data_IF_512356167230
#
_entry.id   IF_512356167230
#
_cell.length_a   1.000
_cell.length_b   1.000
_cell.length_c   1.000
_cell.angle_alpha   90.00
_cell.angle_beta   90.00
_cell.angle_gamma   90.00
#
_symmetry.space_group_name_H-M   'P 1'
#
loop_
_entity.id
_entity.type
_entity.pdbx_description
1 polymer ?
#
# COMPACT_ATOMS: atom_id res chain seq x y z
N UNK A 1 11.89 -13.75 -5.95
CA UNK A 1 10.57 -13.08 -5.51
C UNK A 1 10.14 -12.42 -6.67
N UNK A 2 10.15 -12.33 -7.83
CA UNK A 2 9.51 -12.19 -8.92
C UNK A 2 8.35 -13.24 -9.20
N UNK A 3 8.30 -14.78 -8.80
CA UNK A 3 7.07 -15.70 -8.95
C UNK A 3 6.11 -15.08 -8.06
N UNK A 4 4.59 -14.78 -8.34
CA UNK A 4 3.56 -14.46 -7.76
C UNK A 4 2.16 -15.59 -8.13
N UNK A 5 1.25 -15.68 -7.47
CA UNK A 5 0.07 -15.84 -8.02
C UNK A 5 -0.66 -15.01 -9.43
N UNK A 6 -1.15 -14.81 -10.08
CA UNK A 6 -2.01 -14.24 -11.02
C UNK A 6 -3.63 -14.38 -11.02
N UNK A 7 -4.21 -13.55 -10.93
CA UNK A 7 -5.41 -13.80 -11.55
C UNK A 7 -5.89 -13.01 -13.07
N UNK A 8 -6.46 -13.93 -13.73
CA UNK A 8 -6.90 -13.52 -15.40
C UNK A 8 -7.99 -12.65 -14.96
N UNK A 9 -8.11 -11.29 -15.43
CA UNK A 9 -9.49 -10.64 -15.20
C UNK A 9 -9.85 -9.92 -16.86
N UNK A 10 -10.64 -10.36 -17.24
CA UNK A 10 -10.48 -9.96 -18.90
C UNK A 10 -9.31 -10.67 -19.57
N UNK A 11 -8.72 -9.49 -19.85
CA UNK A 11 -7.20 -9.88 -20.85
C UNK A 11 -5.89 -9.11 -19.87
N UNK A 12 -6.36 -9.11 -18.50
CA UNK A 12 -5.34 -8.91 -17.70
C UNK A 12 -4.77 -9.86 -16.82
N UNK A 13 -3.64 -9.49 -16.48
CA UNK A 13 -3.48 -10.30 -14.82
C UNK A 13 -3.14 -9.53 -13.81
N UNK A 14 -4.13 -9.98 -13.15
CA UNK A 14 -4.09 -9.02 -11.59
C UNK A 14 -3.52 -9.88 -10.42
N UNK A 15 -2.53 -9.29 -9.65
CA UNK A 15 -1.99 -9.81 -8.06
C UNK A 15 -3.23 -10.80 -7.56
N UNK A 16 -2.85 -11.68 -7.47
CA UNK A 16 -3.79 -12.75 -6.58
C UNK A 16 -2.78 -13.08 -5.34
N UNK A 17 -3.33 -12.64 -4.11
CA UNK A 17 -2.56 -12.76 -2.84
C UNK A 17 -1.95 -14.07 -2.73
N UNK A 18 -0.71 -14.60 -2.10
CA UNK A 18 -0.45 -15.98 -2.19
C UNK A 18 1.24 -16.15 -1.82
N UNK A 19 1.34 -17.23 -1.24
CA UNK A 19 2.27 -17.64 0.03
C UNK A 19 2.92 -19.13 -0.78
N UNK A 20 4.31 -19.32 -1.28
CA UNK A 20 4.76 -20.54 -1.84
C UNK A 20 5.82 -21.06 -0.91
N UNK A 21 5.42 -22.73 -0.63
CA UNK A 21 6.11 -23.70 0.17
C UNK A 21 5.86 -24.92 -0.44
N UNK A 22 7.03 -25.45 -0.37
CA UNK A 22 7.68 -26.86 -0.71
C UNK A 22 6.57 -26.90 -1.86
N UNK A 23 6.56 -26.41 -3.47
CA UNK A 23 6.26 -26.74 -4.37
C UNK A 23 4.53 -26.44 -4.57
N UNK A 24 3.89 -25.90 -3.60
CA UNK A 24 2.73 -25.38 -3.37
C UNK A 24 2.22 -24.12 -3.04
N UNK A 25 1.65 -23.90 -3.81
CA UNK A 25 0.96 -22.24 -3.87
C UNK A 25 -0.47 -22.01 -3.10
N UNK A 26 -0.21 -21.36 -2.36
CA UNK A 26 -1.64 -21.40 -1.25
C UNK A 26 -2.37 -19.72 -1.91
N UNK A 27 -3.42 -19.65 -2.26
CA UNK A 27 -3.94 -18.21 -2.72
C UNK A 27 -4.72 -17.82 -1.98
N UNK A 28 -4.67 -16.54 -1.47
CA UNK A 28 -5.93 -15.78 -0.65
C UNK A 28 -6.62 -15.45 -1.41
N UNK A 29 -7.87 -16.00 -1.88
CA UNK A 29 -8.63 -15.47 -3.08
C UNK A 29 -10.57 -15.71 -2.28
N UNK A 30 -11.20 -14.23 -2.83
CA UNK A 30 -12.67 -15.14 -2.35
C UNK A 30 -13.47 -14.68 -3.76
N UNK A 31 -14.18 -16.05 -4.10
CA UNK A 31 -15.13 -16.40 -5.19
C UNK A 31 -14.35 -17.38 -5.95
N UNK A 32 -14.51 -17.37 -7.16
CA UNK A 32 -13.99 -17.87 -8.29
C UNK A 32 -13.30 -17.00 -9.18
N UNK A 33 -11.95 -17.56 -10.12
CA UNK A 33 -11.21 -17.52 -11.07
C UNK A 33 -10.16 -18.43 -11.61
N UNK A 34 -9.54 -17.97 -13.11
CA UNK A 34 -9.09 -18.46 -13.53
C UNK A 34 -7.22 -18.11 -12.89
N UNK A 35 -6.69 -18.60 -12.45
CA UNK A 35 -5.19 -18.50 -11.95
C UNK A 35 -4.09 -19.17 -12.56
N UNK A 36 -2.60 -18.08 -12.61
CA UNK A 36 -1.95 -18.79 -13.31
C UNK A 36 -0.56 -18.41 -12.25
N UNK A 37 0.38 -19.37 -12.06
CA UNK A 37 1.95 -19.23 -11.67
C UNK A 37 2.61 -18.42 -12.48
N UNK A 38 3.44 -17.09 -12.47
CA UNK A 38 3.68 -16.38 -13.38
C UNK A 38 5.08 -15.90 -12.87
N UNK A 39 6.44 -15.80 -13.56
CA UNK A 39 7.52 -15.49 -13.00
C UNK A 39 7.78 -14.22 -13.74
N UNK A 40 7.63 -12.91 -13.38
CA UNK A 40 6.98 -11.72 -14.06
C UNK A 40 8.63 -10.80 -13.84
N UNK A 41 9.50 -10.84 -13.78
CA UNK A 41 10.90 -10.15 -13.38
C UNK A 41 10.94 -8.48 -13.83
N UNK A 42 11.22 -7.57 -13.05
CA UNK A 42 10.99 -6.10 -13.15
C UNK A 42 12.25 -5.79 -13.03
N UNK A 43 12.78 -4.85 -13.66
CA UNK A 43 14.09 -3.96 -13.01
C UNK A 43 13.79 -2.74 -13.71
N UNK A 44 14.50 -1.79 -12.71
CA UNK A 44 14.40 -0.66 -13.27
C UNK A 44 15.81 0.36 -13.11
N UNK A 45 16.75 1.18 -14.00
CA UNK A 45 17.36 1.69 -13.78
C UNK A 45 18.19 2.01 -12.82
N UNK A 46 17.67 3.05 -12.10
CA UNK A 46 17.70 4.28 -11.32
C UNK A 46 16.96 3.45 -10.03
N UNK A 47 16.93 1.97 -9.71
CA UNK A 47 16.93 1.24 -8.16
C UNK A 47 18.29 0.60 -8.15
N UNK A 48 18.94 0.45 -9.25
CA UNK A 48 20.06 -0.76 -9.56
C UNK A 48 20.92 -0.73 -7.89
N UNK A 49 20.70 0.39 -7.55
CA UNK A 49 21.96 1.07 -6.30
C UNK A 49 21.21 1.51 -4.89
N UNK A 50 19.69 1.03 -5.39
CA UNK A 50 19.21 1.91 -4.33
C UNK A 50 18.49 1.14 -3.10
N UNK A 51 18.48 1.31 -1.65
CA UNK A 51 17.96 0.42 -0.69
C UNK A 51 16.45 -0.50 -0.87
N UNK A 52 15.81 0.75 -1.35
CA UNK A 52 14.20 -0.40 -2.06
C UNK A 52 14.30 -1.23 -3.22
N UNK A 53 15.54 -1.34 -3.90
CA UNK A 53 15.33 -2.26 -4.87
C UNK A 53 14.51 -3.73 -4.98
N UNK A 54 14.73 -3.99 -4.09
CA UNK A 54 13.62 -5.40 -3.82
C UNK A 54 12.28 -5.18 -3.45
N UNK A 55 11.87 -4.25 -2.66
CA UNK A 55 10.48 -3.82 -2.37
C UNK A 55 9.85 -3.32 -3.80
N UNK A 56 10.68 -2.62 -4.34
CA UNK A 56 10.34 -1.85 -6.01
C UNK A 56 9.84 -3.07 -7.02
N UNK A 57 11.19 -4.08 -7.09
CA UNK A 57 10.89 -5.11 -8.08
C UNK A 57 9.90 -6.28 -7.70
N UNK A 58 10.25 -6.34 -6.25
CA UNK A 58 8.96 -7.61 -5.67
C UNK A 58 7.18 -6.72 -5.77
N UNK A 59 7.08 -5.59 -5.78
CA UNK A 59 5.82 -4.60 -6.17
C UNK A 59 5.51 -4.92 -7.93
N UNK A 60 6.80 -4.35 -8.07
CA UNK A 60 6.41 -4.29 -9.81
C UNK A 60 6.42 -6.16 -10.53
N UNK A 61 6.82 -6.63 -10.12
CA UNK A 61 6.79 -8.03 -10.15
C UNK A 61 5.21 -8.27 -10.22
N UNK A 62 4.63 -8.25 -9.24
CA UNK A 62 2.96 -8.65 -8.85
C UNK A 62 2.01 -7.27 -9.33
N UNK A 63 2.45 -6.36 -10.29
CA UNK A 63 1.85 -5.62 -10.71
C UNK A 63 0.96 -4.52 -10.14
N UNK A 64 2.05 -4.46 -8.78
CA UNK A 64 1.35 -3.44 -7.42
C UNK A 64 1.98 -2.25 -7.95
N UNK A 65 3.20 -1.80 -8.41
CA UNK A 65 4.17 -0.83 -8.18
C UNK A 65 4.39 -0.47 -9.57
N UNK A 66 4.49 0.32 -10.25
CA UNK A 66 4.79 0.66 -11.99
C UNK A 66 5.87 2.23 -11.52
N UNK A 67 6.35 1.92 -12.55
CA UNK A 67 7.34 2.70 -13.50
C UNK A 67 6.77 3.90 -13.31
N UNK A 68 8.04 5.21 -13.21
CA UNK A 68 7.11 6.62 -14.07
C UNK A 68 7.50 6.40 -15.87
N UNK A 69 8.06 5.70 -16.04
CA UNK A 69 8.55 5.28 -17.29
C UNK A 69 9.13 4.08 -17.83
N UNK A 70 9.72 3.51 -18.47
CA UNK A 70 10.05 2.26 -19.27
C UNK A 70 11.38 2.47 -18.60
N UNK A 71 11.67 1.70 -17.79
CA UNK A 71 12.59 1.38 -17.18
C UNK A 71 13.36 2.93 -15.63
N UNK A 72 12.59 2.97 -15.65
CA UNK A 72 12.76 4.12 -14.32
C UNK A 72 11.76 3.86 -13.25
N UNK A 73 11.91 3.99 -12.04
CA UNK A 73 10.76 3.79 -10.96
C UNK A 73 10.69 5.17 -10.46
N UNK A 74 11.92 5.93 -10.19
CA UNK A 74 11.94 7.22 -9.31
C UNK A 74 11.88 6.90 -7.74
N UNK A 75 12.69 6.37 -7.23
CA UNK A 75 12.25 5.85 -6.21
C UNK A 75 12.43 7.13 -5.13
N UNK A 76 13.43 8.40 -5.02
CA UNK A 76 13.25 9.71 -4.40
C UNK A 76 11.45 10.18 -4.57
N UNK A 77 11.28 10.06 -5.70
CA UNK A 77 9.70 10.88 -5.69
C UNK A 77 9.09 10.92 -4.86
N UNK A 78 8.61 11.75 -4.51
CA UNK A 78 7.55 12.05 -3.25
C UNK A 78 6.28 11.12 -4.38
N UNK A 79 5.69 10.35 -3.87
CA UNK A 79 4.43 9.45 -3.74
C UNK A 79 2.73 10.26 -3.77
N UNK A 80 1.86 10.22 -4.75
CA UNK A 80 0.56 11.01 -4.80
C UNK A 80 0.04 9.75 -3.61
N UNK A 81 -1.25 10.81 -2.85
CA UNK A 81 -2.47 10.39 -2.39
C UNK A 81 -3.15 8.96 -3.58
N UNK A 82 -2.76 9.25 -4.69
CA UNK A 82 -3.40 8.86 -5.68
C UNK A 82 -2.93 7.52 -5.74
N UNK A 83 -1.47 7.58 -6.08
CA UNK A 83 -0.79 6.17 -6.12
C UNK A 83 -0.80 5.37 -5.24
N UNK A 84 -0.45 5.91 -3.69
CA UNK A 84 -0.39 4.94 -2.95
C UNK A 84 -2.05 4.57 -2.69
N UNK A 85 -3.14 4.91 -2.85
CA UNK A 85 -4.04 4.51 -2.73
C UNK A 85 -4.31 3.08 -3.87
N UNK A 86 -3.67 3.53 -4.91
CA UNK A 86 -3.98 2.15 -6.16
C UNK A 86 -2.75 1.48 -5.74
N UNK A 87 -1.86 1.97 -5.26
CA UNK A 87 -1.19 0.34 -4.57
C UNK A 87 -1.47 -0.46 -3.39
N UNK A 88 -2.32 0.14 -2.97
CA UNK A 88 -3.03 -0.71 -1.65
C UNK A 88 -4.19 -1.27 -2.23
N UNK A 89 -4.81 -0.23 -3.30
CA UNK A 89 -6.30 -1.43 -3.71
C UNK A 89 -5.60 -2.68 -4.19
N UNK A 90 -4.36 -2.49 -5.22
CA UNK A 90 -4.13 -3.89 -6.15
C UNK A 90 -2.97 -4.74 -5.29
N UNK A 91 -2.25 -4.31 -3.88
CA UNK A 91 -1.82 -5.05 -3.20
C UNK A 91 -2.91 -5.99 -2.37
N UNK A 92 -4.34 -5.71 -2.24
CA UNK A 92 -5.32 -6.34 -1.71
C UNK A 92 -6.09 -7.12 -2.80
N UNK A 93 -5.83 -6.96 -4.03
CA UNK A 93 -6.44 -7.78 -4.79
C UNK A 93 -7.88 -7.20 -4.77
N UNK A 94 -8.29 -6.23 -4.27
CA UNK A 94 -9.56 -5.79 -4.11
C UNK A 94 -10.53 -5.50 -5.54
N UNK A 95 -11.69 -6.51 -6.25
CA UNK A 95 -12.43 -6.36 -6.94
C UNK A 95 -13.37 -5.20 -7.13
N UNK A 96 -13.53 -4.59 -8.15
CA UNK A 96 -14.53 -3.53 -7.70
C UNK A 96 -16.22 -4.02 -6.86
N UNK A 97 -16.31 -3.77 -5.67
CA UNK A 97 -17.71 -3.66 -6.06
C UNK A 97 -18.70 -2.76 -5.97
N UNK A 98 -19.82 -2.80 -6.72
CA UNK A 98 -20.61 -1.89 -7.51
C UNK A 98 -21.20 -0.61 -6.48
N UNK A 99 -20.20 0.24 -6.47
CA UNK A 99 -20.41 1.78 -5.80
C UNK A 99 -19.56 3.00 -6.73
N UNK A 100 -20.17 3.45 -7.78
CA UNK A 100 -19.54 4.54 -8.35
C UNK A 100 -19.79 6.37 -7.01
N UNK A 101 -18.59 6.06 -6.45
CA UNK A 101 -18.16 7.54 -5.46
C UNK A 101 -17.08 8.52 -6.76
N UNK A 102 -17.63 9.53 -7.05
CA UNK A 102 -17.23 10.22 -7.83
C UNK A 102 -16.82 11.47 -7.23
N UNK A 103 -15.52 11.65 -6.55
CA UNK A 103 -14.74 12.65 -6.15
C UNK A 103 -14.49 13.59 -6.91
N UNK A 104 -15.36 14.72 -7.25
CA UNK A 104 -14.96 15.59 -8.73
C UNK A 104 -13.93 15.68 -8.95
N UNK A 105 -12.73 15.68 -8.26
CA UNK A 105 -11.51 15.90 -8.42
C UNK A 105 -10.40 14.59 -9.15
N UNK A 106 -11.39 13.47 -8.74
CA UNK A 106 -11.23 12.55 -9.03
C UNK A 106 -11.02 11.74 -10.72
N UNK A 107 -10.12 11.66 -11.72
CA UNK A 107 -10.62 11.83 -13.04
C UNK A 107 -9.16 10.40 -14.05
N UNK A 108 -9.44 10.04 -14.84
CA UNK A 108 -8.17 9.31 -15.41
C UNK A 108 -8.02 7.69 -15.27
N UNK A 109 -6.55 7.64 -15.43
CA UNK A 109 -6.19 5.85 -14.69
C UNK A 109 -6.01 5.64 -13.29
N UNK A 110 -6.39 6.60 -12.23
CA UNK A 110 -6.22 5.90 -10.85
C UNK A 110 -8.56 5.87 -10.47
N UNK A 111 -9.04 6.34 -11.39
CA UNK A 111 -10.40 7.04 -10.80
C UNK A 111 -11.05 5.05 -10.30
N UNK A 112 -11.06 4.25 -11.22
CA UNK A 112 -11.37 3.00 -10.61
C UNK A 112 -10.72 2.57 -9.53
N UNK A 113 -9.63 2.76 -9.33
CA UNK A 113 -8.93 1.95 -8.24
C UNK A 113 -9.16 3.02 -6.99
N UNK A 114 -9.49 4.26 -7.15
CA UNK A 114 -10.15 5.03 -6.03
C UNK A 114 -10.95 4.89 -5.37
N UNK A 115 -12.27 4.65 -6.49
CA UNK A 115 -13.46 4.53 -6.07
C UNK A 115 -13.48 3.13 -5.68
N UNK A 116 -12.79 2.02 -5.79
CA UNK A 116 -12.78 0.95 -5.27
C UNK A 116 -12.42 0.75 -3.91
N UNK A 117 -11.13 1.42 -3.42
CA UNK A 117 -10.60 1.55 -2.39
C UNK A 117 -11.75 2.38 -1.10
N UNK A 118 -12.17 3.69 -1.94
CA UNK A 118 -13.42 4.38 -0.98
C UNK A 118 -14.37 3.28 -0.56
N UNK A 119 -15.05 2.56 -1.42
CA UNK A 119 -16.18 1.80 -1.75
C UNK A 119 -15.51 0.39 -0.51
N UNK A 120 -14.15 0.12 -0.69
CA UNK A 120 -13.70 -0.60 0.35
C UNK A 120 -13.96 -0.13 1.74
N UNK A 121 -14.21 1.31 2.16
CA UNK A 121 -13.70 2.26 3.23
C UNK A 121 -12.47 2.39 3.32
N UNK A 122 -11.26 2.22 2.57
CA UNK A 122 -9.70 2.10 2.88
C UNK A 122 -9.06 3.72 2.93
N UNK A 123 -10.12 4.28 2.02
CA UNK A 123 -9.42 5.78 1.56
C UNK A 123 -11.25 6.18 2.01
N UNK A 124 -10.85 8.15 2.29
CA UNK A 124 -11.71 8.89 2.70
C UNK A 124 -11.47 10.18 2.17
N UNK A 125 -12.23 10.66 1.62
CA UNK A 125 -12.08 12.19 1.34
C UNK A 125 -12.22 13.15 2.42
N UNK A 126 -11.94 14.24 2.05
CA UNK A 126 -11.64 15.52 3.02
C UNK A 126 -13.36 16.17 3.04
N UNK A 127 -13.32 16.73 4.17
CA UNK A 127 -14.45 17.49 4.41
C UNK A 127 -14.79 18.58 3.34
N UNK A 128 -14.18 18.71 2.38
CA UNK A 128 -15.01 19.76 1.12
C UNK A 128 -15.34 18.23 0.35
N UNK A 129 -15.68 17.17 0.44
CA UNK A 129 -16.37 16.34 -0.52
C UNK A 129 -14.82 15.85 -1.67
N UNK A 130 -13.78 16.46 -1.18
CA UNK A 130 -12.79 15.73 -2.52
C UNK A 130 -11.19 14.66 -2.02
N UNK A 131 -10.91 14.55 -2.67
CA UNK A 131 -10.12 13.43 -2.41
C UNK A 131 -8.45 13.85 -2.84
N UNK A 132 -8.37 15.04 -3.51
CA UNK A 132 -6.73 15.34 -3.58
C UNK A 132 -5.50 14.60 -4.11
N UNK A 133 -6.51 13.99 -5.22
CA UNK A 133 -5.15 12.84 -6.00
C UNK A 133 -3.84 13.25 -6.21
N UNK A 134 -3.55 14.49 -6.49
CA UNK A 134 -1.88 14.55 -6.78
C UNK A 134 -1.32 15.31 -5.53
N UNK A 135 -2.07 15.18 -4.45
CA UNK A 135 -1.38 15.88 -3.19
C UNK A 135 -0.21 14.66 -2.97
N UNK A 136 0.91 15.20 -2.73
CA UNK A 136 1.88 14.15 -2.07
C UNK A 136 1.11 13.65 -0.58
N UNK A 137 1.45 12.39 -0.66
CA UNK A 137 0.78 11.68 1.01
C UNK A 137 1.81 12.09 2.00
N UNK A 138 0.91 12.44 2.96
CA UNK A 138 1.57 12.64 4.86
C UNK A 138 1.48 11.25 4.99
N UNK A 139 2.94 10.71 5.74
CA UNK A 139 3.10 9.88 6.21
C UNK A 139 2.16 9.01 7.20
N UNK A 140 1.46 10.04 8.07
CA UNK A 140 0.37 10.17 9.43
C UNK A 140 -0.54 9.32 8.28
N UNK A 141 -1.39 10.15 7.02
CA UNK A 141 -2.51 9.83 6.12
C UNK A 141 -2.24 8.47 5.64
N UNK A 142 -0.99 7.77 5.46
CA UNK A 142 -0.29 6.34 4.94
C UNK A 142 -0.51 5.42 6.27
N UNK A 143 -0.43 5.66 7.58
CA UNK A 143 -0.53 4.93 8.31
C UNK A 143 -2.22 4.87 8.80
N UNK A 144 -2.72 5.97 8.59
CA UNK A 144 -4.58 5.20 8.50
C UNK A 144 -5.10 4.52 7.14
N UNK A 145 -4.38 5.37 6.08
CA UNK A 145 -4.38 4.04 4.91
C UNK A 145 -4.76 2.20 5.15
N UNK A 146 -2.94 2.53 5.66
CA UNK A 146 -2.60 1.24 6.15
C UNK A 146 -3.74 0.36 7.53
N UNK A 147 -3.88 0.77 7.98
CA UNK A 147 -5.16 0.13 8.94
C UNK A 147 -6.28 0.16 8.78
N UNK A 148 -6.73 0.94 7.78
CA UNK A 148 -7.98 0.64 7.06
C UNK A 148 -7.89 -0.71 6.03
N UNK A 149 -6.90 -0.83 5.68
CA UNK A 149 -6.39 -1.82 4.56
C UNK A 149 -6.03 -2.87 5.06
N UNK A 150 -5.54 -3.34 6.50
CA UNK A 150 -5.90 -4.19 7.42
C UNK A 150 -6.99 -4.33 8.04
N UNK A 151 -8.08 -3.59 8.52
CA UNK A 151 -9.62 -3.74 8.81
C UNK A 151 -10.01 -4.92 7.85
N UNK A 152 -9.80 -3.90 6.47
CA UNK A 152 -10.54 -4.61 5.00
C UNK A 152 -9.81 -6.09 5.14
N UNK A 153 -9.16 -6.34 5.08
CA UNK A 153 -7.87 -7.90 5.18
C UNK A 153 -8.87 -8.51 6.48
N UNK A 154 -9.54 -7.54 7.34
CA UNK A 154 -9.90 -9.18 8.80
C UNK A 154 -8.99 -8.93 10.13
N UNK A 155 -8.08 -7.86 9.63
CA UNK A 155 -7.32 -8.00 10.74
C UNK A 155 -8.34 -6.97 11.78
N UNK A 156 -8.03 -7.27 13.25
CA UNK A 156 -8.47 -6.22 14.41
C UNK A 156 -7.29 -5.77 14.60
N UNK A 157 -7.88 -4.71 14.75
CA UNK A 157 -6.75 -3.30 14.91
C UNK A 157 -7.12 -2.11 16.31
N UNK A 158 -6.71 -3.40 17.31
CA UNK A 158 -6.44 -2.74 18.67
C UNK A 158 -5.46 -2.49 19.48
N UNK A 159 -5.25 -0.79 19.77
CA UNK A 159 -3.88 -0.27 20.26
C UNK A 159 -4.35 -0.27 21.89
N UNK A 160 -3.67 -1.31 22.43
CA UNK A 160 -3.15 -0.97 24.02
C UNK A 160 -1.93 -0.33 24.23
N UNK A 161 -1.94 0.25 25.12
CA UNK A 161 -0.66 1.61 25.57
C UNK A 161 -0.31 2.35 24.63
N UNK A 162 -1.34 2.92 23.71
CA UNK A 162 -0.89 4.01 22.51
C UNK A 162 -0.02 4.58 22.77
N UNK A 163 0.33 5.58 24.13
CA UNK A 163 1.27 6.48 24.08
C UNK A 163 2.54 6.07 24.60
N UNK A 164 2.61 4.39 25.34
CA UNK A 164 3.95 3.86 25.53
C UNK A 164 4.60 3.80 23.78
N UNK A 165 3.97 3.58 23.16
CA UNK A 165 3.88 2.98 21.38
C UNK A 165 5.04 4.21 21.19
N UNK A 166 4.13 4.89 21.22
CA UNK A 166 4.55 6.41 20.54
C UNK A 166 5.67 6.71 21.05
N UNK A 167 5.78 6.53 22.45
CA UNK A 167 6.94 7.58 23.26
C UNK A 167 8.41 7.35 22.43
N UNK A 168 8.30 6.04 21.92
CA UNK A 168 9.99 6.34 20.84
C UNK A 168 10.04 6.82 20.10
N UNK A 169 9.18 8.07 19.55
CA UNK A 169 8.78 9.02 18.57
C UNK A 169 9.37 10.32 19.34
N UNK A 170 10.15 11.03 18.88
CA UNK A 170 10.84 12.68 20.01
C UNK A 170 9.84 13.23 19.40
N UNK A 171 8.73 13.46 18.09
CA UNK A 171 7.65 14.08 17.50
C UNK A 171 6.76 13.60 17.59
N UNK A 172 6.04 12.78 18.68
CA UNK A 172 5.14 12.02 18.92
C UNK A 172 4.15 12.85 19.16
N UNK A 173 3.93 14.17 19.58
CA UNK A 173 2.95 15.32 20.50
C UNK A 173 2.20 15.69 18.85
N UNK A 174 2.85 15.93 18.17
CA UNK A 174 2.68 16.21 16.90
C UNK A 174 1.36 15.51 15.84
N UNK A 175 2.01 14.41 16.27
CA UNK A 175 0.51 13.67 15.68
C UNK A 175 -0.81 13.64 15.69
N UNK A 176 -1.09 14.10 15.13
CA UNK A 176 -2.85 14.29 14.93
C UNK A 176 -3.53 13.41 15.47
N UNK A 177 -4.25 13.92 16.45
CA UNK A 177 -5.67 12.81 17.08
C UNK A 177 -5.94 11.60 16.38
N UNK A 178 -6.49 12.43 15.00
CA UNK A 178 -7.25 10.95 14.21
C UNK A 178 -5.95 10.04 14.15
N UNK A 179 -4.75 10.21 13.79
CA UNK A 179 -3.96 9.23 13.19
C UNK A 179 -3.07 8.76 14.51
N UNK A 180 -3.11 9.24 15.71
CA UNK A 180 -2.22 8.29 16.75
C UNK A 180 -2.27 6.96 16.66
N UNK A 181 -4.16 6.49 17.10
CA UNK A 181 -4.18 4.93 16.73
C UNK A 181 -4.06 4.10 15.97
N UNK A 182 -3.34 4.73 14.42
CA UNK A 182 -3.21 4.22 13.04
C UNK A 182 -1.67 3.78 13.40
N UNK A 183 -1.04 5.40 13.81
CA UNK A 183 0.51 5.56 13.79
C UNK A 183 0.68 4.22 14.82
N UNK A 184 0.64 4.02 15.62
CA UNK A 184 0.65 3.41 16.80
C UNK A 184 0.72 1.92 16.78
N UNK A 185 -0.25 1.71 15.82
CA UNK A 185 -0.45 0.42 15.09
C UNK A 185 0.51 -0.47 14.72
N UNK A 186 0.60 0.61 13.08
CA UNK A 186 1.93 0.90 12.39
C UNK A 186 3.08 0.44 13.01
N UNK A 187 3.52 1.10 13.75
CA UNK A 187 4.75 1.19 14.72
C UNK A 187 5.08 -0.24 15.15
N UNK A 188 4.14 -0.52 15.85
CA UNK A 188 3.55 -1.38 16.69
C UNK A 188 4.10 -2.99 16.22
N UNK A 189 3.46 -3.30 14.52
CA UNK A 189 3.30 -4.34 13.85
C UNK A 189 4.39 -4.09 12.90
N UNK A 190 5.85 -2.66 13.22
CA UNK A 190 6.63 -3.06 12.24
C UNK A 190 6.38 -2.56 10.78
N UNK A 191 5.56 -2.07 10.41
CA UNK A 191 4.95 -1.96 8.81
C UNK A 191 5.45 -0.23 8.82
N UNK A 192 5.19 0.67 9.63
CA UNK A 192 6.03 2.24 9.35
C UNK A 192 6.84 2.15 10.17
N UNK A 193 8.17 2.49 10.13
CA UNK A 193 8.97 2.51 11.13
C UNK A 193 9.11 4.63 10.97
N UNK A 194 9.71 4.95 12.50
CA UNK A 194 10.54 6.11 12.20
C UNK A 194 11.53 6.09 11.55
N UNK A 195 11.98 7.47 11.13
CA UNK A 195 13.13 7.66 10.25
C UNK A 195 14.45 7.59 10.99
N UNK A 196 15.71 7.67 10.52
CA UNK A 196 17.07 7.68 11.10
C UNK A 196 16.94 8.47 12.40
N UNK A 197 16.22 9.70 12.72
CA UNK A 197 16.54 10.90 13.45
C UNK A 197 15.38 10.08 14.65
N UNK A 198 14.63 9.14 15.19
CA UNK A 198 14.33 8.72 15.54
C UNK A 198 12.81 9.51 15.47
N UNK A 199 12.67 10.14 15.01
CA UNK A 199 11.34 10.85 14.25
C UNK A 199 10.15 10.28 13.69
N UNK A 200 8.69 10.16 13.66
CA UNK A 200 7.66 9.62 12.92
C UNK A 200 7.50 10.48 11.88
N UNK A 201 8.17 11.90 11.98
CA UNK A 201 7.84 12.54 11.10
C UNK A 201 6.25 13.24 10.04
N UNK A 202 5.28 13.11 11.03
CA UNK A 202 3.68 12.54 10.55
C UNK A 202 2.94 13.16 9.27
N UNK A 203 3.83 14.58 9.63
CA UNK A 203 3.38 15.71 8.37
C UNK A 203 4.50 15.66 7.08
N UNK A 204 5.68 14.74 7.24
CA UNK A 204 6.56 14.66 5.68
C UNK A 204 5.73 13.61 5.23
N UNK A 205 6.56 14.55 3.31
CA UNK A 205 5.87 13.39 2.51
C UNK A 205 6.30 11.90 2.43
N UNK A 206 5.84 11.30 2.05
CA UNK A 206 7.02 9.90 2.05
C UNK A 206 7.25 9.78 -0.07
N UNK A 207 8.22 9.47 -0.05
CA UNK A 207 8.42 8.89 -1.17
C UNK A 207 8.18 7.95 -1.77
N UNK A 208 8.27 7.27 -3.09
CA UNK A 208 7.82 6.13 -3.68
C UNK A 208 8.44 4.90 -3.55
N UNK A 209 9.80 5.45 -2.66
CA UNK A 209 10.31 4.07 -2.20
C UNK A 209 9.85 3.71 -0.80
N UNK A 210 9.84 4.71 0.03
CA UNK A 210 9.05 4.54 1.66
C UNK A 210 7.70 3.50 1.19
N UNK A 211 7.02 4.11 -0.09
CA UNK A 211 5.39 3.74 0.04
C UNK A 211 5.66 2.09 -0.50
N UNK A 212 6.56 1.66 -1.01
CA UNK A 212 6.96 0.14 -1.94
C UNK A 212 7.19 -0.30 -0.48
N UNK A 213 7.89 -0.13 0.64
CA UNK A 213 8.29 -0.78 1.27
C UNK A 213 7.41 -1.00 2.24
N UNK A 214 6.68 0.19 2.60
CA UNK A 214 5.29 -0.59 3.48
C UNK A 214 4.25 -1.08 3.07
N UNK A 215 3.70 -0.99 1.66
CA UNK A 215 2.86 -1.99 1.15
C UNK A 215 3.45 -3.38 1.03
N UNK A 216 4.89 -3.64 0.75
CA UNK A 216 5.45 -4.87 0.77
C UNK A 216 5.49 -5.19 2.42
N UNK A 217 5.36 -4.50 3.48
CA UNK A 217 5.98 -5.40 5.05
C UNK A 217 3.81 -5.22 4.94
N UNK A 218 3.04 -4.40 4.99
CA UNK A 218 1.87 -5.06 5.07
C UNK A 218 1.26 -6.12 4.63
N UNK A 219 1.54 -6.35 3.06
CA UNK A 219 1.44 -7.60 2.45
C UNK A 219 2.15 -8.97 3.12
N UNK A 220 3.72 -9.12 3.92
CA UNK A 220 4.05 -10.00 4.50
C UNK A 220 3.07 -10.47 6.17
N UNK A 221 2.76 -8.78 6.88
CA UNK A 221 1.91 -8.78 7.77
C UNK A 221 0.51 -9.53 7.25
N UNK A 222 -0.27 -9.69 6.57
CA UNK A 222 -1.29 -10.09 6.16
C UNK A 222 -0.65 -11.83 5.76
N UNK A 223 0.41 -12.45 5.50
CA UNK A 223 0.62 -13.48 5.17
C UNK A 223 0.15 -13.64 3.09
N UNK A 224 0.23 -12.62 2.89
CA UNK A 224 -0.10 -12.38 1.25
C UNK A 224 1.13 -12.83 0.55
N UNK A 225 2.28 -12.60 0.70
CA UNK A 225 3.37 -12.88 -0.05
C UNK A 225 4.76 -13.72 1.01
N UNK A 226 5.95 -14.09 0.50
CA UNK A 226 7.26 -14.51 1.05
C UNK A 226 7.52 -13.50 1.58
#
# INVERSE_FOLDING_TARGET
YSTSAMKLTGDEFTFAPSVFDHGTARIHYRGNGVFAIVNNPKSFSNVANHWSKMNVEKLAARNIAFGKSEGIFAPDDYVTRAEFAVMITRALAITEEEGTVNFEDVSGWYEKDISTAYSAGIINGRDDGKFYPNERIKRKDMAVMICNALRFAGKEITVENEQEILAKFVDNSTIDEYARGSVAYCAKAGIIMGRDTKDFDPDGNATRAEATAIIERMLRYLDFIN
#
